data_IF_138695938047
#
_entry.id   IF_138695938047
#
_cell.length_a   1.000
_cell.length_b   1.000
_cell.length_c   1.000
_cell.angle_alpha   90.00
_cell.angle_beta   90.00
_cell.angle_gamma   90.00
#
_symmetry.space_group_name_H-M   'P 1'
#
loop_
_entity.id
_entity.type
_entity.pdbx_description
1 polymer ?
#
# COMPACT_ATOMS: atom_id res chain seq x y z
N UNK A 1 1.31 0.76 12.59
CA UNK A 1 -0.09 0.97 12.53
C UNK A 1 -0.35 1.81 10.73
N UNK A 2 0.22 1.77 9.97
CA UNK A 2 0.14 2.41 8.78
C UNK A 2 -1.05 1.96 7.61
N UNK A 3 -1.12 0.63 7.88
CA UNK A 3 -2.07 0.28 6.99
C UNK A 3 -3.33 -0.72 7.58
N UNK A 4 -2.90 -1.67 8.06
CA UNK A 4 -4.17 -2.47 8.09
C UNK A 4 -5.16 -2.19 9.27
N UNK A 5 -4.86 -1.66 10.62
CA UNK A 5 -5.41 -1.15 11.46
C UNK A 5 -6.96 0.10 10.73
N UNK A 6 -6.00 1.24 9.67
CA UNK A 6 -7.23 1.78 9.50
C UNK A 6 -8.15 1.68 8.08
N UNK A 7 -7.36 0.36 7.95
CA UNK A 7 -8.34 -0.43 7.06
C UNK A 7 -9.45 -1.35 7.15
N UNK A 8 -9.17 -1.95 8.53
CA UNK A 8 -10.12 -2.41 9.34
C UNK A 8 -11.24 -1.16 10.15
N UNK A 9 -10.65 -0.06 10.80
CA UNK A 9 -11.70 1.06 11.37
C UNK A 9 -12.26 1.03 9.77
N UNK A 10 -12.24 1.55 8.76
CA UNK A 10 -12.95 1.97 7.91
C UNK A 10 -13.48 0.53 7.27
N UNK A 11 -13.35 -0.56 7.38
CA UNK A 11 -14.04 -1.69 6.94
C UNK A 11 -13.80 -2.01 5.34
N UNK A 12 -12.51 -1.81 5.16
CA UNK A 12 -12.14 -2.46 4.12
C UNK A 12 -10.89 -3.11 3.93
N UNK A 13 -10.52 -3.78 4.75
CA UNK A 13 -9.43 -4.50 5.42
C UNK A 13 -9.87 -6.14 4.59
N UNK A 14 -11.31 -6.20 4.02
CA UNK A 14 -11.11 -6.98 2.98
C UNK A 14 -10.75 -7.25 1.57
N UNK A 15 -10.17 -6.09 1.15
CA UNK A 15 -9.32 -5.58 0.01
C UNK A 15 -7.98 -4.70 0.00
N UNK A 16 -7.96 -3.90 1.11
CA UNK A 16 -6.50 -4.09 1.37
C UNK A 16 -5.96 -3.80 2.71
N UNK A 17 -4.72 -3.09 3.15
CA UNK A 17 -4.10 -2.82 4.87
C UNK A 17 -3.12 -4.26 5.02
N UNK A 18 -2.88 -5.35 4.00
CA UNK A 18 -1.83 -6.33 4.04
C UNK A 18 -1.78 -6.93 2.56
N UNK A 19 -0.89 -7.76 2.64
CA UNK A 19 -0.36 -8.24 1.37
C UNK A 19 -0.60 -9.59 1.55
N UNK A 20 -1.82 -9.91 0.68
CA UNK A 20 -2.76 -10.94 0.87
C UNK A 20 -3.14 -11.61 -0.84
N UNK A 21 -3.37 -12.70 -1.35
CA UNK A 21 -3.64 -12.79 -2.76
C UNK A 21 -5.27 -12.85 -2.15
N UNK A 22 -5.81 -12.08 -3.93
CA UNK A 22 -6.70 -11.22 -3.61
C UNK A 22 -6.91 -9.94 -3.48
N UNK A 23 -6.16 -9.11 -2.72
CA UNK A 23 -6.05 -7.99 -2.11
C UNK A 23 -6.19 -6.78 -3.15
N UNK A 24 -6.15 -5.66 -3.02
CA UNK A 24 -6.10 -5.01 -3.69
C UNK A 24 -4.06 -4.05 -4.06
N UNK A 25 -3.68 -4.15 -5.64
CA UNK A 25 -2.43 -3.81 -5.31
C UNK A 25 -1.77 -2.59 -5.17
N UNK A 26 -2.11 -1.78 -3.55
CA UNK A 26 -1.84 -1.18 -3.22
C UNK A 26 -0.37 -0.80 -2.26
N UNK A 27 0.19 -0.19 -3.12
CA UNK A 27 1.74 -0.84 -2.49
C UNK A 27 2.30 0.44 -2.02
N UNK A 28 3.05 0.66 -1.02
CA UNK A 28 4.47 1.80 -0.73
C UNK A 28 5.43 1.57 -0.60
N UNK A 29 6.68 1.21 -1.40
CA UNK A 29 7.88 0.81 -1.00
C UNK A 29 8.87 1.72 -0.43
N UNK A 30 9.43 1.06 -0.02
CA UNK A 30 10.79 2.57 0.76
C UNK A 30 11.80 2.18 0.85
N UNK A 31 13.44 2.87 0.70
CA UNK A 31 13.83 2.40 1.28
C UNK A 31 14.49 2.47 2.26
N UNK A 32 15.90 1.71 2.57
CA UNK A 32 16.11 1.55 4.50
C UNK A 32 16.09 2.90 5.31
N UNK A 33 16.60 4.20 4.43
CA UNK A 33 16.16 5.33 4.77
C UNK A 33 15.27 6.37 5.26
N UNK A 34 13.98 5.02 4.27
CA UNK A 34 12.43 5.63 4.24
C UNK A 34 12.34 6.72 4.00
N UNK A 35 12.99 6.84 2.85
CA UNK A 35 12.59 7.77 1.85
C UNK A 35 11.55 6.86 1.03
N UNK A 36 11.01 6.94 -0.16
CA UNK A 36 9.71 6.74 -0.79
C UNK A 36 9.93 6.34 -2.30
N UNK A 37 10.51 4.91 -2.16
CA UNK A 37 11.21 4.11 -3.77
C UNK A 37 10.04 4.11 -4.56
N UNK A 38 8.73 3.69 -4.65
CA UNK A 38 8.03 3.92 -5.51
C UNK A 38 6.53 3.13 -4.66
N UNK A 39 5.67 4.05 -5.62
CA UNK A 39 4.30 3.07 -5.34
C UNK A 39 3.42 2.82 -6.52
N UNK A 40 2.47 1.93 -6.10
CA UNK A 40 1.64 1.01 -6.84
C UNK A 40 0.40 1.38 -6.47
N UNK A 41 -0.83 1.78 -7.09
CA UNK A 41 -2.02 2.39 -7.34
C UNK A 41 -2.43 0.82 -8.11
N UNK A 42 -3.45 -0.27 -7.48
CA UNK A 42 -4.23 -1.06 -8.04
C UNK A 42 -3.50 -1.91 -9.35
N UNK A 43 -2.09 -2.37 -9.02
CA UNK A 43 -1.27 -2.93 -9.89
C UNK A 43 -0.77 -2.27 -10.96
N UNK A 44 -1.21 -1.21 -10.57
CA UNK A 44 0.03 0.16 -11.42
C UNK A 44 0.58 0.98 -11.09
N UNK A 45 2.13 1.11 -11.44
CA UNK A 45 3.17 1.90 -10.83
C UNK A 45 2.85 3.27 -11.41
N UNK A 46 2.91 3.84 -10.16
CA UNK A 46 2.60 5.54 -10.25
C UNK A 46 3.76 6.07 -10.18
N UNK A 47 3.65 7.73 -10.57
CA UNK A 47 5.34 8.07 -10.96
C UNK A 47 5.64 8.65 -9.82
N UNK A 48 7.26 7.97 -9.49
CA UNK A 48 7.78 8.55 -7.72
C UNK A 48 8.22 10.39 -8.36
N UNK A 49 7.67 10.98 -7.31
CA UNK A 49 8.41 12.52 -7.70
C UNK A 49 9.85 12.07 -7.50
N UNK A 50 9.84 13.24 -8.66
CA UNK A 50 11.74 13.42 -9.32
C UNK A 50 12.43 14.26 -7.77
#
# INVERSE_FOLDING_TARGET
MASLTPARVIGVDDRKGSLEAGKDADIAIFEDDFSAWRTMIRGQWAYAAT
#
